data_IF_129216324126
#
_entry.id   IF_129216324126
#
_cell.length_a   1.000
_cell.length_b   1.000
_cell.length_c   1.000
_cell.angle_alpha   90.00
_cell.angle_beta   90.00
_cell.angle_gamma   90.00
#
_symmetry.space_group_name_H-M   'P 1'
#
loop_
_entity.id
_entity.type
_entity.pdbx_description
1 polymer ?
#
# COMPACT_ATOMS: atom_id res chain seq x y z
N UNK A 1 -2.52 -10.29 2.06
CA UNK A 1 -1.48 -8.79 1.70
C UNK A 1 -2.82 -7.82 2.42
N UNK A 2 -2.56 -6.99 3.13
CA UNK A 2 -2.63 -6.05 3.98
C UNK A 2 -2.56 -4.72 3.66
N UNK A 3 -3.78 -4.37 3.20
CA UNK A 3 -3.86 -2.70 2.47
C UNK A 3 -4.22 -1.93 3.30
N UNK A 4 -3.34 -0.61 3.86
CA UNK A 4 -3.54 0.34 5.16
C UNK A 4 -3.15 1.69 4.83
N UNK A 5 -3.44 2.70 5.21
CA UNK A 5 -2.95 3.97 5.22
C UNK A 5 -1.93 3.98 6.33
N UNK A 6 -0.59 5.14 6.19
CA UNK A 6 -0.19 4.65 7.59
C UNK A 6 -0.65 5.91 8.74
N UNK A 7 -1.76 6.18 8.95
CA UNK A 7 -2.13 6.86 10.18
C UNK A 7 -2.52 5.93 11.48
N UNK A 8 -2.16 6.98 12.38
CA UNK A 8 -2.06 6.07 13.70
C UNK A 8 -3.39 5.29 13.67
N UNK A 9 -4.22 6.45 13.37
CA UNK A 9 -5.73 6.03 13.70
C UNK A 9 -6.32 4.44 13.11
N UNK A 10 -5.68 4.13 12.12
CA UNK A 10 -5.65 3.05 11.28
C UNK A 10 -4.84 1.67 11.93
N UNK A 11 -4.22 2.01 13.04
CA UNK A 11 -3.12 0.75 13.46
C UNK A 11 -3.91 0.03 14.68
N UNK A 12 -4.71 -0.04 14.94
CA UNK A 12 -6.08 -1.09 15.91
C UNK A 12 -6.24 -1.91 14.79
N UNK A 13 -6.75 -1.45 13.72
CA UNK A 13 -7.61 -2.06 12.65
C UNK A 13 -6.12 -3.38 11.83
N UNK A 14 -5.56 -2.83 11.74
CA UNK A 14 -4.41 -3.44 11.49
C UNK A 14 -3.66 -4.62 12.06
N UNK A 15 -3.77 -4.50 13.21
CA UNK A 15 -3.23 -5.47 14.70
C UNK A 15 -4.30 -6.49 14.42
N UNK A 16 -5.20 -6.39 14.45
CA UNK A 16 -7.11 -7.15 14.24
C UNK A 16 -6.64 -7.58 13.41
N UNK A 17 -6.27 -7.20 11.83
CA UNK A 17 -6.25 -8.16 10.50
C UNK A 17 -4.98 -8.51 10.66
N UNK A 18 -4.02 -8.48 11.37
CA UNK A 18 -2.73 -9.12 11.98
C UNK A 18 -3.29 -10.48 13.23
N UNK A 19 -3.50 -10.05 13.53
CA UNK A 19 -3.82 -11.05 14.90
C UNK A 19 -5.08 -12.16 14.55
N UNK A 20 -5.93 -11.67 13.57
CA UNK A 20 -6.85 -12.69 12.95
C UNK A 20 -6.18 -13.71 11.87
N UNK A 21 -5.45 -13.34 10.88
CA UNK A 21 -4.37 -14.19 10.23
C UNK A 21 -3.65 -15.34 11.13
N UNK A 22 -3.34 -14.87 12.15
CA UNK A 22 -2.45 -15.88 12.85
C UNK A 22 -3.35 -16.64 13.37
N UNK A 23 -4.49 -16.43 13.66
CA UNK A 23 -5.38 -17.38 14.78
C UNK A 23 -5.81 -18.57 13.60
N UNK A 24 -6.25 -17.84 12.21
CA UNK A 24 -6.99 -18.73 11.01
C UNK A 24 -5.42 -19.29 10.20
N UNK A 25 -4.17 -19.16 10.46
CA UNK A 25 -2.78 -19.93 10.23
C UNK A 25 -2.71 -19.25 8.41
N UNK A 26 -3.33 -18.17 8.38
CA UNK A 26 -3.30 -17.93 7.02
C UNK A 26 -1.95 -16.99 6.73
N UNK A 27 -1.01 -17.30 6.19
CA UNK A 27 0.42 -16.55 5.78
C UNK A 27 0.12 -14.85 5.43
N UNK A 28 0.42 -13.68 5.92
CA UNK A 28 0.45 -12.31 5.45
C UNK A 28 1.72 -12.34 4.70
N UNK A 29 1.54 -12.12 3.02
CA UNK A 29 2.15 -12.10 2.05
C UNK A 29 2.99 -10.56 2.33
N UNK A 30 2.32 -9.42 2.68
CA UNK A 30 2.89 -7.88 3.51
C UNK A 30 2.26 -7.06 3.25
N UNK A 31 2.08 -5.99 3.82
CA UNK A 31 2.10 -4.79 3.79
C UNK A 31 1.85 -3.78 2.62
N UNK A 32 0.70 -3.37 2.10
CA UNK A 32 0.45 -2.07 1.12
C UNK A 32 0.59 -0.91 1.87
N UNK A 33 1.14 -0.03 1.73
CA UNK A 33 1.05 1.59 2.41
C UNK A 33 0.26 2.68 1.51
N UNK A 34 -1.06 2.90 1.52
CA UNK A 34 -1.84 3.43 0.79
C UNK A 34 -1.62 4.97 0.77
N UNK A 35 -1.99 6.04 0.30
CA UNK A 35 -1.67 7.17 0.44
C UNK A 35 -0.58 7.75 1.71
N UNK A 36 0.61 7.08 1.47
CA UNK A 36 1.33 7.22 1.81
C UNK A 36 2.43 8.61 2.07
N UNK A 37 2.55 9.05 1.16
CA UNK A 37 2.81 10.84 0.16
C UNK A 37 2.04 11.72 -0.90
N UNK A 38 2.15 12.50 -0.88
CA UNK A 38 1.99 13.72 -1.90
C UNK A 38 2.57 13.94 -2.59
N UNK A 39 2.89 13.94 -3.80
CA UNK A 39 3.65 14.68 -4.91
C UNK A 39 3.56 15.76 -5.57
N UNK A 40 3.90 16.90 -5.06
CA UNK A 40 3.61 18.48 -5.73
C UNK A 40 3.57 18.48 -7.65
N UNK A 41 2.44 18.58 -7.69
CA UNK A 41 2.42 18.99 -9.57
C UNK A 41 3.70 20.21 -10.00
N UNK A 42 3.55 21.21 -9.35
CA UNK A 42 4.08 22.10 -9.53
C UNK A 42 6.10 21.90 -9.64
N UNK A 43 6.25 20.91 -8.78
CA UNK A 43 7.55 20.84 -8.21
C UNK A 43 8.58 19.73 -8.22
N UNK A 44 7.19 18.89 -8.27
CA UNK A 44 7.83 16.91 -8.14
C UNK A 44 8.05 16.67 -6.87
N UNK A 45 7.80 17.63 -5.97
CA UNK A 45 8.35 17.39 -4.29
C UNK A 45 7.51 16.52 -3.69
N UNK A 46 8.02 15.51 -3.27
CA UNK A 46 7.20 14.07 -2.32
C UNK A 46 7.24 14.44 -1.03
N UNK A 47 6.01 15.11 -0.41
CA UNK A 47 5.70 15.36 1.38
C UNK A 47 4.92 14.25 1.39
N UNK A 48 5.69 13.39 3.36
CA UNK A 48 4.69 12.59 3.86
C UNK A 48 3.85 13.44 4.27
N UNK A 49 2.41 12.35 4.20
CA UNK A 49 1.32 13.29 4.64
C UNK A 49 0.87 12.22 6.48
N UNK A 50 1.46 11.58 6.36
CA UNK A 50 1.22 11.03 7.78
C UNK A 50 2.55 10.53 8.27
N UNK A 51 2.75 10.84 9.90
CA UNK A 51 4.25 10.50 10.03
C UNK A 51 4.15 8.76 10.36
N UNK A 52 3.26 8.19 10.55
CA UNK A 52 3.55 6.29 10.06
C UNK A 52 4.38 5.43 11.19
N UNK A 53 4.77 6.01 12.45
CA UNK A 53 5.81 5.62 13.07
C UNK A 53 5.25 4.04 13.85
N UNK A 54 4.23 4.37 14.37
CA UNK A 54 3.24 3.31 14.93
C UNK A 54 3.27 2.13 13.99
N UNK A 55 3.06 2.27 12.26
CA UNK A 55 2.71 1.37 11.48
C UNK A 55 4.24 0.62 11.19
N UNK A 56 5.24 1.66 11.51
CA UNK A 56 6.50 0.65 11.04
C UNK A 56 6.84 0.23 11.93
N UNK A 57 6.87 0.74 13.61
CA UNK A 57 7.19 -0.23 14.85
C UNK A 57 6.37 -1.97 14.84
N UNK A 58 5.10 -1.57 14.24
CA UNK A 58 4.36 -3.31 14.25
C UNK A 58 5.02 -3.57 12.82
N UNK A 59 5.05 -2.96 11.48
CA UNK A 59 5.63 -4.20 10.64
C UNK A 59 7.03 -4.55 11.42
N UNK A 60 8.38 -3.80 11.72
CA UNK A 60 9.48 -4.27 12.12
C UNK A 60 8.55 -5.90 13.51
N UNK A 61 8.00 -5.25 14.12
CA UNK A 61 7.77 -6.40 15.26
C UNK A 61 7.10 -7.36 14.51
N UNK A 62 6.44 -7.37 13.79
CA UNK A 62 6.30 -8.49 13.32
C UNK A 62 6.68 -9.39 11.89
N UNK A 63 7.84 -8.69 11.72
CA UNK A 63 8.59 -8.69 10.70
C UNK A 63 7.90 -9.15 9.26
N UNK A 64 7.03 -8.10 9.19
CA UNK A 64 6.37 -8.15 7.63
C UNK A 64 7.29 -7.08 6.63
N UNK A 65 6.90 -7.47 5.41
CA UNK A 65 7.24 -6.77 4.61
C UNK A 65 6.48 -5.74 3.69
N UNK A 66 7.03 -4.75 3.26
CA UNK A 66 6.73 -3.72 2.68
C UNK A 66 6.41 -3.81 0.93
N UNK A 67 4.89 -4.28 0.92
CA UNK A 67 4.74 -4.75 -0.97
C UNK A 67 4.76 -3.42 -1.83
N UNK A 68 4.53 -2.52 -1.49
CA UNK A 68 4.20 -1.52 -1.73
C UNK A 68 4.14 0.10 -0.98
N UNK A 69 4.50 0.99 -1.36
CA UNK A 69 4.48 2.62 -1.09
C UNK A 69 3.28 3.27 -1.83
N UNK A 70 1.80 3.67 -1.97
CA UNK A 70 1.45 4.34 -3.10
C UNK A 70 1.56 5.65 -2.40
N UNK A 71 1.53 6.63 -3.77
CA UNK A 71 1.34 8.06 -3.23
C UNK A 71 0.03 8.34 -3.53
N UNK A 72 -0.60 9.34 -3.20
CA UNK A 72 -2.47 9.82 -3.48
C UNK A 72 -2.08 10.50 -4.86
N UNK A 73 -2.99 9.63 -5.30
CA UNK A 73 -3.19 9.92 -6.78
C UNK A 73 -4.70 10.25 -7.60
N UNK A 74 -4.84 11.58 -7.23
CA UNK A 74 -6.04 11.61 -7.93
C UNK A 74 -6.64 10.87 -9.22
N UNK A 75 -6.40 10.25 -10.08
CA UNK A 75 -6.58 9.37 -11.09
C UNK A 75 -7.02 8.29 -11.46
N UNK A 76 -6.60 7.62 -9.88
CA UNK A 76 -7.03 6.24 -9.87
C UNK A 76 -8.79 6.53 -9.15
N UNK A 77 -8.61 7.22 -8.31
CA UNK A 77 -10.14 7.95 -8.39
C UNK A 77 -11.13 7.51 -9.79
N UNK A 78 -10.39 8.88 -10.37
CA UNK A 78 -11.01 8.90 -11.42
C UNK A 78 -11.54 7.71 -12.16
N UNK A 79 -10.58 6.87 -12.44
CA UNK A 79 -10.70 6.03 -13.25
C UNK A 79 -11.78 4.84 -12.95
N UNK A 80 -11.42 4.73 -11.04
CA UNK A 80 -12.48 3.71 -10.79
C UNK A 80 -14.05 4.28 -10.63
N UNK A 81 -14.31 5.39 -10.87
CA UNK A 81 -15.47 5.74 -10.83
C UNK A 81 -16.08 6.16 -12.37
N UNK A 82 -15.20 5.88 -13.39
CA UNK A 82 -15.56 5.94 -14.85
C UNK A 82 -15.20 4.23 -15.22
N UNK A 83 -15.10 3.64 -14.18
CA UNK A 83 -15.19 2.08 -14.32
C UNK A 83 -14.02 2.00 -15.88
N UNK A 84 -13.17 2.48 -15.20
CA UNK A 84 -12.03 1.98 -16.04
C UNK A 84 -10.82 1.70 -15.67
N UNK A 85 -9.68 0.54 -15.95
CA UNK A 85 -8.71 0.29 -15.17
C UNK A 85 -7.93 1.14 -14.60
N UNK A 86 -7.48 1.59 -14.09
CA UNK A 86 -6.22 2.43 -13.48
C UNK A 86 -5.00 1.96 -14.16
N UNK A 87 -4.14 0.61 -14.05
CA UNK A 87 -2.76 0.34 -14.92
C UNK A 87 -3.44 0.66 -16.26
N UNK A 88 -4.28 0.09 -17.14
CA UNK A 88 -4.33 -0.13 -17.98
C UNK A 88 -4.41 1.34 -18.75
N UNK A 89 -5.18 2.51 -18.41
CA UNK A 89 -5.16 3.72 -18.60
C UNK A 89 -4.41 4.77 -18.21
N UNK A 90 -3.33 4.53 -17.07
CA UNK A 90 -2.46 5.69 -16.31
C UNK A 90 -1.26 4.46 -16.37
N UNK A 91 -0.89 4.03 -17.29
CA UNK A 91 0.45 3.12 -16.56
C UNK A 91 1.75 3.57 -16.91
N UNK A 92 1.67 5.28 -17.01
CA UNK A 92 2.79 5.93 -17.27
C UNK A 92 3.13 6.93 -15.36
N UNK A 93 1.83 6.34 -15.29
CA UNK A 93 1.89 7.10 -13.62
C UNK A 93 2.77 6.37 -12.76
N UNK A 94 3.60 7.25 -11.49
CA UNK A 94 4.39 6.40 -10.68
C UNK A 94 3.76 5.63 -9.51
N UNK A 95 2.22 5.80 -9.34
CA UNK A 95 1.36 4.80 -8.60
C UNK A 95 1.22 3.32 -9.44
N UNK A 96 1.16 3.51 -10.91
CA UNK A 96 0.54 2.42 -11.50
C UNK A 96 2.40 1.47 -11.34
N UNK A 97 3.35 2.30 -11.41
CA UNK A 97 4.91 1.14 -11.46
C UNK A 97 4.75 0.81 -10.51
N UNK A 98 4.24 1.34 -8.97
CA UNK A 98 4.63 0.77 -7.86
C UNK A 98 3.20 -0.31 -8.04
N UNK A 99 2.45 -0.34 -7.96
CA UNK A 99 1.45 -1.57 -8.72
C UNK A 99 1.38 -2.22 -8.95
N UNK A 100 2.49 -2.43 -10.52
CA UNK A 100 3.28 -3.47 -10.94
C UNK A 100 4.01 -3.99 -10.13
N UNK A 101 4.75 -3.24 -9.53
CA UNK A 101 5.56 -3.76 -9.09
C UNK A 101 5.40 -5.16 -7.53
N UNK A 102 4.19 -4.15 -6.84
CA UNK A 102 3.93 -5.02 -5.84
C UNK A 102 3.03 -6.51 -6.38
N UNK A 103 2.49 -6.60 -7.90
CA UNK A 103 1.91 -7.41 -8.36
C UNK A 103 3.53 -8.38 -8.89
N UNK A 104 4.67 -8.04 -9.27
CA UNK A 104 5.68 -9.05 -9.22
C UNK A 104 6.07 -9.67 -8.15
N UNK A 105 6.01 -8.93 -6.95
CA UNK A 105 6.21 -9.47 -5.43
C UNK A 105 5.48 -10.20 -5.17
N UNK A 106 4.35 -10.29 -5.18
CA UNK A 106 2.88 -11.26 -4.98
C UNK A 106 3.21 -12.69 -5.87
N UNK A 107 3.36 -12.09 -7.18
CA UNK A 107 3.50 -13.48 -8.30
C UNK A 107 4.98 -14.44 -7.75
N UNK A 108 5.99 -13.46 -7.59
CA UNK A 108 7.16 -14.63 -6.59
C UNK A 108 7.23 -15.09 -5.71
N UNK A 109 5.97 -14.23 -4.57
CA UNK A 109 5.87 -15.29 -3.39
C UNK A 109 4.85 -16.62 -3.41
N UNK A 110 3.95 -16.37 -4.44
CA UNK A 110 3.24 -17.32 -4.70
C UNK A 110 3.62 -18.36 -5.01
N UNK A 111 4.48 -18.48 -6.23
CA UNK A 111 5.18 -19.22 -6.85
C UNK A 111 5.80 -20.31 -6.05
N UNK A 112 6.33 -20.15 -4.92
CA UNK A 112 7.50 -20.88 -4.53
C UNK A 112 7.13 -22.15 -3.69
#
# INVERSE_FOLDING_TARGET
MIVTTPQDIAILDVKKSVDFAHKLNVPILGIVENMKYFRCFHCNEVTPIFKGKQLEAMIFEHSLEILAELEIEPQIAVSTDEGKPFIYFYNKLPAADALMNMVSKLVEKTQS
#
